data_IF_830469559785
#
_entry.id   IF_830469559785
#
_cell.length_a   1.000
_cell.length_b   1.000
_cell.length_c   1.000
_cell.angle_alpha   90.00
_cell.angle_beta   90.00
_cell.angle_gamma   90.00
#
_symmetry.space_group_name_H-M   'P 1'
#
loop_
_entity.id
_entity.type
_entity.pdbx_description
1 polymer ?
#
# COMPACT_ATOMS: atom_id res chain seq x y z
N UNK A 1 -25.36 -7.43 -62.92
CA UNK A 1 -23.80 -6.92 -61.70
C UNK A 1 -23.86 -6.50 -60.54
N UNK A 2 -24.37 -7.44 -59.15
CA UNK A 2 -24.90 -6.90 -57.71
C UNK A 2 -23.56 -7.02 -56.86
N UNK A 3 -23.37 -5.33 -56.50
CA UNK A 3 -22.33 -5.71 -55.59
C UNK A 3 -22.61 -5.71 -54.01
N UNK A 4 -21.99 -6.77 -53.61
CA UNK A 4 -22.59 -7.27 -52.30
C UNK A 4 -21.20 -6.33 -51.26
N UNK A 5 -22.09 -5.71 -50.48
CA UNK A 5 -21.28 -4.56 -49.83
C UNK A 5 -20.98 -5.39 -48.13
N UNK A 6 -19.94 -5.81 -47.93
CA UNK A 6 -19.41 -6.47 -46.65
C UNK A 6 -19.06 -5.55 -45.51
N UNK A 7 -20.08 -5.13 -44.62
CA UNK A 7 -20.63 -4.63 -43.33
C UNK A 7 -18.78 -5.41 -42.67
N UNK A 8 -17.91 -4.60 -42.26
CA UNK A 8 -16.82 -5.10 -41.42
C UNK A 8 -16.89 -4.54 -40.04
N UNK A 9 -18.15 -5.56 -39.11
CA UNK A 9 -17.94 -4.60 -37.91
C UNK A 9 -17.04 -4.97 -37.17
N UNK A 10 -15.61 -3.70 -37.14
CA UNK A 10 -14.91 -3.52 -36.28
C UNK A 10 -15.73 -3.70 -34.24
N UNK A 11 -15.13 -4.87 -33.54
CA UNK A 11 -15.50 -5.00 -32.47
C UNK A 11 -14.06 -4.53 -31.60
N UNK A 12 -14.38 -3.16 -30.90
CA UNK A 12 -13.50 -2.73 -30.15
C UNK A 12 -13.50 -2.88 -28.91
N UNK A 13 -12.39 -4.05 -28.25
CA UNK A 13 -12.47 -4.68 -27.08
C UNK A 13 -11.71 -3.27 -25.95
N UNK A 14 -12.75 -2.87 -25.34
CA UNK A 14 -12.43 -2.14 -23.85
C UNK A 14 -11.98 -2.94 -23.60
N UNK A 15 -10.64 -2.96 -23.22
CA UNK A 15 -10.05 -3.88 -22.22
C UNK A 15 -10.13 -2.91 -20.81
N UNK A 16 -10.95 -3.32 -19.79
CA UNK A 16 -11.25 -2.36 -18.49
C UNK A 16 -9.68 -3.10 -17.95
N UNK A 17 -9.05 -1.50 -17.49
CA UNK A 17 -7.98 -1.79 -17.03
C UNK A 17 -8.41 -2.31 -15.06
N UNK A 18 -8.18 -3.64 -14.46
CA UNK A 18 -8.65 -4.06 -13.29
C UNK A 18 -7.96 -2.61 -12.70
N UNK A 19 -9.08 -2.27 -11.91
CA UNK A 19 -8.49 -1.33 -10.73
C UNK A 19 -8.29 -1.98 -9.09
N UNK A 20 -7.12 -2.10 -8.54
CA UNK A 20 -6.73 -2.53 -7.63
C UNK A 20 -7.94 -2.69 -6.46
N UNK A 21 -8.29 -3.50 -6.05
CA UNK A 21 -9.39 -3.51 -5.36
C UNK A 21 -9.47 -4.00 -4.14
N UNK A 22 -8.35 -2.83 -3.33
CA UNK A 22 -8.06 -3.83 -1.85
C UNK A 22 -9.20 -3.91 -1.05
N UNK A 23 -9.01 -4.94 -0.70
CA UNK A 23 -9.78 -5.97 0.59
C UNK A 23 -9.26 -6.14 1.78
N UNK A 24 -9.63 -6.16 3.00
CA UNK A 24 -9.15 -5.81 4.00
C UNK A 24 -8.78 -6.97 4.34
N UNK A 25 -7.63 -7.52 5.01
CA UNK A 25 -7.30 -9.15 5.57
C UNK A 25 -7.37 -9.06 7.31
N UNK A 26 -6.93 -8.08 8.17
CA UNK A 26 -6.77 -7.16 9.05
C UNK A 26 -6.35 -6.02 9.63
N UNK A 27 -6.64 -5.79 10.86
CA UNK A 27 -6.14 -5.01 11.48
C UNK A 27 -5.78 -4.99 12.47
N UNK A 28 -5.19 -4.12 13.34
CA UNK A 28 -4.13 -3.83 15.24
C UNK A 28 -3.94 -2.46 14.78
N UNK A 29 -3.92 -2.21 16.57
CA UNK A 29 -3.54 -1.00 17.37
C UNK A 29 -2.11 -1.16 17.68
N UNK A 30 -1.53 -0.23 17.54
CA UNK A 30 -0.01 -0.11 17.91
C UNK A 30 -0.37 0.66 19.26
N UNK A 31 0.20 0.46 20.22
CA UNK A 31 0.16 1.10 21.96
C UNK A 31 1.89 1.19 22.17
N UNK A 32 1.80 2.28 22.53
CA UNK A 32 3.01 2.67 23.32
C UNK A 32 2.75 3.03 24.48
N UNK A 33 2.83 2.17 25.72
CA UNK A 33 2.57 2.56 26.96
C UNK A 33 1.39 2.33 27.12
N UNK A 34 0.61 3.46 27.87
CA UNK A 34 -1.43 3.73 27.26
C UNK A 34 -1.59 4.81 26.67
N UNK A 35 -0.92 4.94 25.42
CA UNK A 35 -1.21 5.90 24.69
C UNK A 35 -1.13 4.81 23.30
N UNK A 36 -2.63 4.96 22.52
CA UNK A 36 -2.39 4.51 21.28
C UNK A 36 -1.98 5.19 20.19
N UNK A 37 -0.94 4.94 19.45
CA UNK A 37 -0.28 5.46 18.65
C UNK A 37 -0.37 5.50 16.84
N UNK A 38 -1.17 4.73 16.70
CA UNK A 38 -1.82 4.47 14.96
C UNK A 38 -2.02 2.65 14.89
N UNK A 39 -3.26 3.04 14.22
CA UNK A 39 -4.01 1.75 13.85
C UNK A 39 -3.04 1.22 12.26
N UNK A 40 -2.49 -0.19 12.57
CA UNK A 40 -2.25 -0.60 11.37
C UNK A 40 -3.08 -1.62 10.55
N UNK A 41 -3.47 -1.44 9.48
CA UNK A 41 -4.52 -2.25 8.59
C UNK A 41 -3.53 -3.19 6.79
N UNK A 42 -4.10 -4.34 7.28
CA UNK A 42 -3.60 -5.18 5.92
C UNK A 42 -4.66 -5.53 4.83
N UNK A 43 -4.22 -4.78 3.54
CA UNK A 43 -4.89 -5.34 2.63
C UNK A 43 -3.74 -6.47 1.33
N UNK A 44 -4.93 -6.93 0.76
CA UNK A 44 -4.74 -7.47 -0.89
C UNK A 44 -5.78 -7.49 -1.58
N UNK A 45 -5.48 -7.77 -3.13
CA UNK A 45 -6.49 -7.93 -3.87
C UNK A 45 -7.56 -9.06 -3.53
N UNK A 46 -7.08 -10.18 -2.74
CA UNK A 46 -7.73 -11.33 -2.80
C UNK A 46 -8.56 -11.44 -0.99
N UNK A 47 -8.30 -10.23 0.41
CA UNK A 47 -8.80 -10.56 1.19
C UNK A 47 -7.77 -11.66 1.80
N UNK A 48 -6.95 -12.20 1.61
CA UNK A 48 -6.58 -13.32 2.01
C UNK A 48 -4.63 -13.05 2.38
N UNK A 49 -3.85 -13.14 2.81
CA UNK A 49 -2.36 -13.26 2.94
C UNK A 49 -2.07 -14.38 3.01
N UNK A 50 -0.83 -14.56 2.02
CA UNK A 50 -0.31 -15.30 1.52
C UNK A 50 1.29 -14.70 1.48
N UNK A 51 2.34 -15.93 1.62
CA UNK A 51 3.82 -15.09 2.41
C UNK A 51 4.14 -15.22 0.83
N UNK A 52 5.04 -13.91 0.39
CA UNK A 52 5.50 -13.46 -0.89
C UNK A 52 4.20 -12.99 -1.98
N UNK A 53 3.51 -12.93 -1.79
CA UNK A 53 1.80 -12.66 -2.59
C UNK A 53 2.09 -11.06 -2.35
N UNK A 54 1.47 -10.44 -3.92
CA UNK A 54 2.00 -9.25 -4.13
C UNK A 54 0.53 -8.89 -5.24
N UNK A 55 0.24 -7.81 -5.26
CA UNK A 55 0.31 -6.60 -4.61
C UNK A 55 -0.18 -6.82 -2.84
N UNK A 56 0.37 -5.94 -2.09
CA UNK A 56 -0.30 -5.79 -0.79
C UNK A 56 0.08 -4.56 0.14
N UNK A 57 -0.92 -4.21 0.33
CA UNK A 57 -0.67 -2.92 1.19
C UNK A 57 -0.96 -3.01 2.80
N UNK A 58 0.23 -2.17 3.50
CA UNK A 58 0.08 -1.77 4.71
C UNK A 58 -0.63 -0.20 4.97
N UNK A 59 -1.45 0.06 5.63
CA UNK A 59 -1.91 1.24 6.09
C UNK A 59 -1.91 1.58 7.49
N UNK A 60 -1.38 2.84 7.77
CA UNK A 60 -1.29 3.22 8.99
C UNK A 60 -1.86 4.53 9.45
N UNK A 61 -2.88 4.25 10.09
CA UNK A 61 -3.63 5.65 10.47
C UNK A 61 -3.15 6.02 11.80
N UNK A 62 -3.10 7.96 11.34
CA UNK A 62 -1.94 8.09 12.84
C UNK A 62 -3.41 8.58 14.28
N UNK A 63 -2.90 8.31 15.19
CA UNK A 63 -3.62 9.10 16.44
C UNK A 63 -2.85 10.25 16.93
N UNK A 64 -1.60 10.12 16.55
CA UNK A 64 -0.92 11.09 17.63
C UNK A 64 0.58 11.80 16.43
N UNK A 65 0.95 12.90 16.89
CA UNK A 65 1.84 13.39 15.96
C UNK A 65 3.15 13.01 15.88
N UNK A 66 3.90 12.32 14.47
CA UNK A 66 5.03 11.81 14.80
C UNK A 66 5.73 12.48 13.62
N UNK A 67 7.13 13.13 13.88
CA UNK A 67 8.24 13.41 13.18
C UNK A 67 7.88 12.44 12.44
N UNK A 68 8.28 12.99 11.17
CA UNK A 68 8.40 12.06 9.71
C UNK A 68 9.81 10.85 9.92
N UNK A 69 11.13 12.20 10.01
CA UNK A 69 12.60 11.38 10.23
C UNK A 69 12.63 10.66 11.45
N UNK A 70 12.10 10.63 12.52
CA UNK A 70 12.18 10.08 13.84
C UNK A 70 11.53 8.42 13.20
N UNK A 71 10.06 8.81 12.35
CA UNK A 71 9.89 7.23 12.03
C UNK A 71 10.47 6.30 11.25
N UNK A 72 11.31 7.65 10.18
CA UNK A 72 11.66 6.54 9.75
C UNK A 72 12.81 5.79 10.18
N UNK A 73 13.98 6.65 11.19
CA UNK A 73 15.03 6.04 11.78
C UNK A 73 13.95 4.33 12.72
N UNK A 74 12.87 4.60 13.16
CA UNK A 74 12.68 3.65 14.00
C UNK A 74 12.30 2.88 12.76
N UNK A 75 11.56 2.78 11.50
CA UNK A 75 11.53 1.56 10.67
C UNK A 75 12.86 0.86 10.41
N UNK A 76 13.63 1.24 10.21
CA UNK A 76 15.57 1.00 9.93
C UNK A 76 16.02 0.36 11.37
N UNK A 77 15.59 0.96 12.32
CA UNK A 77 15.73 0.28 13.70
C UNK A 77 15.12 -1.38 13.94
N UNK A 78 13.99 -1.45 13.26
CA UNK A 78 13.16 -2.57 13.07
C UNK A 78 13.61 -3.72 12.11
N UNK A 79 13.88 -3.17 10.73
CA UNK A 79 14.63 -4.05 9.40
C UNK A 79 15.69 -4.21 10.30
N UNK A 80 16.54 -3.98 10.83
CA UNK A 80 18.14 -4.39 11.15
C UNK A 80 17.67 -5.36 12.19
N UNK A 81 16.80 -5.10 13.13
CA UNK A 81 16.54 -6.27 14.32
C UNK A 81 16.20 -7.46 13.83
N UNK A 82 15.43 -7.50 12.35
CA UNK A 82 15.05 -8.88 11.84
C UNK A 82 16.09 -9.50 11.21
N UNK A 83 17.12 -8.79 11.16
CA UNK A 83 18.59 -9.66 9.86
C UNK A 83 18.28 -10.00 8.66
N UNK A 84 16.95 -9.75 8.44
CA UNK A 84 16.49 -10.11 7.22
C UNK A 84 17.16 -9.28 5.69
N UNK A 85 18.14 -8.67 5.98
CA UNK A 85 18.37 -7.76 4.95
C UNK A 85 19.94 -8.03 4.20
N UNK A 86 19.79 -8.09 2.94
CA UNK A 86 21.10 -7.53 2.30
C UNK A 86 20.79 -6.46 1.47
N UNK A 87 20.21 -5.43 1.75
CA UNK A 87 19.74 -4.61 1.71
C UNK A 87 20.78 -2.94 2.34
N UNK A 88 20.42 -2.22 1.36
CA UNK A 88 21.40 -0.74 1.96
C UNK A 88 20.76 -0.28 2.68
N UNK A 89 20.77 -0.45 4.11
CA UNK A 89 19.83 0.79 5.11
C UNK A 89 19.96 1.40 4.80
N UNK A 90 21.09 1.74 5.03
CA UNK A 90 21.77 3.65 4.89
C UNK A 90 20.44 4.48 3.50
N UNK A 91 20.85 3.49 2.74
CA UNK A 91 20.26 4.28 1.51
C UNK A 91 18.92 4.52 1.34
N UNK A 92 18.04 3.87 2.20
CA UNK A 92 16.85 3.97 2.47
C UNK A 92 16.22 4.51 3.82
N UNK A 93 16.69 4.72 4.84
CA UNK A 93 16.99 5.79 5.77
C UNK A 93 17.10 7.16 4.89
N UNK A 94 18.08 7.35 4.14
CA UNK A 94 18.13 8.77 3.59
C UNK A 94 16.90 9.25 2.76
N UNK A 95 16.31 7.75 1.93
CA UNK A 95 15.42 8.31 1.04
C UNK A 95 13.86 8.37 1.87
N UNK A 96 13.76 7.48 3.05
CA UNK A 96 12.42 7.69 3.84
C UNK A 96 12.51 9.13 4.08
N UNK A 97 13.84 9.35 5.41
CA UNK A 97 14.09 11.10 5.48
C UNK A 97 14.09 12.11 4.72
N UNK A 98 14.09 12.19 3.09
CA UNK A 98 13.34 12.75 2.35
C UNK A 98 12.38 13.27 1.99
N UNK A 99 11.37 11.70 2.16
CA UNK A 99 10.44 11.64 1.20
C UNK A 99 9.24 11.72 2.57
N UNK A 100 9.57 11.50 3.73
CA UNK A 100 8.83 11.39 5.16
C UNK A 100 8.19 12.96 5.65
N UNK A 101 7.19 13.50 5.39
CA UNK A 101 6.66 14.63 6.32
C UNK A 101 6.32 14.34 7.80
N UNK A 102 6.48 15.40 8.25
CA UNK A 102 5.57 14.81 9.76
C UNK A 102 4.24 14.58 9.75
N UNK A 103 4.37 13.53 10.37
CA UNK A 103 2.39 12.81 10.26
C UNK A 103 1.49 13.74 11.42
N UNK A 104 0.54 13.86 11.45
CA UNK A 104 -0.47 14.51 12.11
C UNK A 104 -1.62 13.24 12.32
N UNK A 105 -2.21 13.73 14.00
CA UNK A 105 -3.30 12.67 13.67
C UNK A 105 -4.64 12.56 12.81
N UNK A 106 -5.01 11.37 12.28
CA UNK A 106 -5.65 10.85 11.67
C UNK A 106 -4.75 11.64 9.84
N UNK A 107 -3.88 11.54 9.94
CA UNK A 107 -3.08 11.07 8.41
C UNK A 107 -3.08 9.79 8.40
N UNK A 108 -3.28 9.44 7.28
CA UNK A 108 -3.29 8.14 6.78
C UNK A 108 -1.65 7.55 5.92
N UNK A 109 -1.06 7.49 6.23
CA UNK A 109 0.31 6.41 5.34
C UNK A 109 -0.01 5.13 5.23
N UNK A 110 0.30 5.00 3.38
CA UNK A 110 -0.02 3.43 2.65
C UNK A 110 1.39 3.53 2.79
N UNK A 111 1.41 2.05 2.35
CA UNK A 111 2.34 1.48 1.88
C UNK A 111 2.33 0.67 0.95
N UNK A 112 2.21 0.65 -0.03
CA UNK A 112 1.94 -0.37 -1.34
C UNK A 112 3.13 -1.05 -1.88
N UNK A 113 2.98 -2.44 -1.80
CA UNK A 113 4.18 -3.50 -2.03
C UNK A 113 3.72 -3.91 -3.43
N UNK A 114 4.70 -3.57 -4.83
CA UNK A 114 4.71 -4.31 -5.88
C UNK A 114 5.40 -5.44 -5.77
N UNK A 115 5.25 -6.16 -7.18
CA UNK A 115 6.25 -7.43 -6.88
C UNK A 115 7.63 -6.96 -6.90
N UNK A 116 7.62 -5.91 -7.78
CA UNK A 116 9.03 -5.22 -8.25
C UNK A 116 9.89 -4.32 -7.07
N UNK A 117 8.65 -3.34 -6.51
CA UNK A 117 8.76 -2.17 -6.40
C UNK A 117 7.88 -1.72 -5.01
N UNK A 118 8.31 -0.61 -4.40
CA UNK A 118 6.90 0.05 -3.51
C UNK A 118 6.85 1.21 -3.16
N UNK A 119 6.29 2.05 -3.21
CA UNK A 119 6.16 3.30 -2.92
C UNK A 119 4.65 3.66 -1.52
N UNK A 120 4.97 4.98 -1.47
CA UNK A 120 4.15 5.52 -0.11
C UNK A 120 3.09 6.87 -0.78
N UNK A 121 1.93 6.63 0.48
CA UNK A 121 0.89 7.41 0.06
C UNK A 121 0.53 7.68 1.04
N UNK A 122 1.09 9.32 0.96
CA UNK A 122 -0.04 9.72 2.46
C UNK A 122 -1.06 10.61 2.07
N UNK A 123 -2.85 10.45 2.60
CA UNK A 123 -3.73 11.08 2.41
C UNK A 123 -3.86 11.09 1.14
N UNK A 124 -4.07 10.53 0.41
CA UNK A 124 -4.45 10.23 -1.29
C UNK A 124 -3.54 11.05 -2.25
N UNK A 125 -1.54 11.29 -1.83
CA UNK A 125 -1.17 11.91 -2.43
C UNK A 125 0.28 10.71 -2.23
N UNK A 126 0.71 10.62 -3.76
CA UNK A 126 1.88 9.45 -3.44
C UNK A 126 2.67 10.13 -3.70
N UNK A 127 3.90 9.91 -2.53
CA UNK A 127 5.21 10.34 -2.00
C UNK A 127 6.07 10.15 -3.60
N UNK A 128 7.29 11.00 -3.58
CA UNK A 128 8.11 11.14 -4.79
C UNK A 128 9.02 10.12 -4.83
N UNK A 129 9.08 8.53 -4.26
CA UNK A 129 10.38 7.86 -4.11
C UNK A 129 9.55 5.91 -4.03
N UNK A 130 10.35 6.09 -5.25
CA UNK A 130 9.99 3.93 -5.26
C UNK A 130 11.17 3.64 -4.45
N UNK A 131 10.71 2.29 -3.78
CA UNK A 131 11.93 1.22 -3.19
C UNK A 131 11.67 0.13 -3.76
N UNK A 132 12.58 -0.73 -3.89
CA UNK A 132 13.15 -1.79 -4.63
C UNK A 132 12.31 -2.86 -4.15
N UNK A 133 12.15 -4.23 -4.58
CA UNK A 133 11.33 -5.44 -3.82
C UNK A 133 12.56 -5.72 -2.50
N UNK A 134 13.60 -5.70 -2.43
CA UNK A 134 14.61 -5.59 -0.97
C UNK A 134 14.10 -5.03 0.18
N UNK A 135 13.09 -3.69 -0.15
CA UNK A 135 12.79 -2.83 0.56
C UNK A 135 11.20 -3.51 1.18
N UNK A 136 10.81 -4.18 0.24
CA UNK A 136 9.30 -4.31 0.28
C UNK A 136 9.48 -5.46 1.06
N UNK A 137 10.43 -6.31 0.76
CA UNK A 137 10.35 -7.79 1.70
C UNK A 137 10.76 -7.33 3.41
N UNK A 138 11.68 -6.19 3.71
CA UNK A 138 12.03 -5.79 4.55
C UNK A 138 11.20 -4.95 5.69
N UNK A 139 10.19 -4.23 4.50
CA UNK A 139 9.19 -3.35 5.29
C UNK A 139 8.18 -4.04 6.01
N UNK A 140 7.56 -5.07 5.00
CA UNK A 140 6.68 -5.91 5.46
C UNK A 140 6.76 -6.83 6.47
N UNK A 141 7.91 -7.23 6.47
CA UNK A 141 8.57 -8.13 7.70
C UNK A 141 8.59 -7.11 8.85
N UNK A 142 8.64 -6.34 9.01
CA UNK A 142 8.48 -5.39 10.52
C UNK A 142 7.57 -6.10 10.97
N UNK A 143 6.39 -6.18 10.54
CA UNK A 143 5.04 -6.84 11.03
C UNK A 143 4.89 -7.92 11.07
N UNK A 144 4.98 -8.67 10.13
CA UNK A 144 4.79 -10.01 9.89
C UNK A 144 5.83 -11.32 9.65
N UNK A 145 7.24 -11.02 9.57
CA UNK A 145 8.35 -11.54 9.81
C UNK A 145 7.80 -12.87 11.14
N UNK A 146 8.10 -13.94 11.53
CA UNK A 146 8.03 -14.71 12.79
C UNK A 146 9.05 -14.01 13.67
N UNK A 147 10.08 -13.23 13.65
CA UNK A 147 10.88 -13.07 14.44
C UNK A 147 11.00 -11.22 14.76
N UNK A 148 9.78 -10.83 14.28
CA UNK A 148 9.55 -9.05 14.58
C UNK A 148 8.88 -8.90 15.85
N UNK A 149 9.66 -7.76 16.60
CA UNK A 149 8.97 -7.23 18.03
C UNK A 149 7.53 -7.09 17.78
N UNK A 150 6.93 -7.14 16.32
CA UNK A 150 5.27 -6.80 16.54
C UNK A 150 4.43 -8.41 16.36
N UNK A 151 5.36 -9.27 16.95
CA UNK A 151 4.45 -10.77 16.71
C UNK A 151 3.50 -10.98 17.45
N UNK A 152 3.12 -9.89 18.79
CA UNK A 152 2.20 -9.97 19.25
C UNK A 152 0.15 -9.26 18.26
N UNK A 153 0.69 -8.23 17.24
CA UNK A 153 -0.02 -7.93 16.75
C UNK A 153 -0.58 -9.06 15.11
N UNK A 154 0.57 -9.50 14.58
CA UNK A 154 0.14 -10.77 13.78
C UNK A 154 -1.21 -11.37 13.59
N UNK A 155 -1.90 -11.85 14.53
CA UNK A 155 -3.32 -12.36 14.93
C UNK A 155 -3.94 -11.99 14.60
N UNK A 156 -3.65 -10.83 14.85
CA UNK A 156 -5.05 -9.49 14.24
C UNK A 156 -4.89 -8.86 12.83
N UNK A 157 -3.69 -8.88 12.12
CA UNK A 157 -3.38 -8.43 11.07
C UNK A 157 -3.42 -9.22 10.37
N UNK A 158 -3.62 -10.68 10.47
CA UNK A 158 -3.61 -11.82 9.59
C UNK A 158 -5.23 -12.48 9.49
N UNK A 159 -5.96 -11.24 10.05
CA UNK A 159 -7.37 -11.93 10.40
C UNK A 159 -7.44 -12.79 11.36
N UNK A 160 -6.68 -13.43 11.67
CA UNK A 160 -7.28 -14.94 13.15
C UNK A 160 -7.67 -14.37 14.09
N UNK A 161 -8.00 -12.99 14.10
CA UNK A 161 -8.08 -12.17 15.61
C UNK A 161 -9.15 -11.41 15.33
N UNK A 162 -10.23 -11.08 15.90
CA UNK A 162 -10.63 -9.51 15.66
C UNK A 162 -9.98 -8.48 16.37
N UNK A 163 -9.86 -7.47 16.27
CA UNK A 163 -9.82 -5.93 16.36
C UNK A 163 -10.37 -5.72 17.42
N UNK A 164 -10.24 -5.21 18.38
CA UNK A 164 -11.61 -4.99 19.23
C UNK A 164 -12.21 -3.10 19.01
N UNK A 165 -11.53 -2.61 17.79
CA UNK A 165 -12.33 -1.08 17.23
C UNK A 165 -12.66 -1.87 15.76
N UNK A 166 -13.70 -1.42 15.19
CA UNK A 166 -14.84 -1.23 14.03
C UNK A 166 -13.48 -0.47 12.51
N UNK A 167 -12.59 -0.81 12.77
CA UNK A 167 -11.02 -0.20 12.28
C UNK A 167 -11.67 -0.18 10.70
N UNK A 168 -11.74 -1.93 10.47
CA UNK A 168 -12.38 -2.40 9.07
C UNK A 168 -13.23 -1.17 8.38
N UNK A 169 -14.05 -0.77 8.66
CA UNK A 169 -15.07 0.04 8.56
C UNK A 169 -14.21 1.67 7.92
N UNK A 170 -12.91 2.08 8.76
CA UNK A 170 -12.75 3.59 8.48
C UNK A 170 -11.98 3.45 7.46
N UNK A 171 -11.07 1.78 7.06
CA UNK A 171 -10.39 2.57 5.64
C UNK A 171 -11.42 1.74 4.08
N UNK A 172 -12.47 1.53 4.61
CA UNK A 172 -13.31 1.26 3.35
C UNK A 172 -14.19 1.71 2.80
N UNK A 173 -14.89 2.78 4.15
CA UNK A 173 -15.48 4.29 3.40
C UNK A 173 -14.70 4.71 2.43
N UNK A 174 -14.72 4.59 1.00
CA UNK A 174 -14.87 5.98 0.22
C UNK A 174 -16.39 6.18 0.72
N UNK A 175 -16.49 7.41 1.25
CA UNK A 175 -17.37 8.52 1.08
C UNK A 175 -17.93 8.59 -0.76
N UNK A 176 -18.70 7.65 -0.55
CA UNK A 176 -18.99 7.22 -2.14
C UNK A 176 -20.19 8.51 -2.02
N UNK A 177 -19.77 9.89 -2.07
CA UNK A 177 -20.66 10.81 -2.48
C UNK A 177 -20.83 10.61 -4.03
N UNK A 178 -22.47 10.24 -4.01
CA UNK A 178 -23.00 10.25 -5.29
C UNK A 178 -21.61 11.80 -6.35
N UNK A 179 -20.44 10.89 -7.07
CA UNK A 179 -20.36 11.36 -7.93
C UNK A 179 -20.93 11.15 -9.19
N UNK A 180 -21.16 12.60 -9.34
CA UNK A 180 -22.18 12.58 -10.88
C UNK A 180 -20.98 12.07 -12.03
N UNK A 181 -21.54 11.64 -13.12
CA UNK A 181 -20.69 10.79 -13.81
C UNK A 181 -20.11 11.46 -14.75
N UNK A 182 -19.76 12.85 -14.66
CA UNK A 182 -19.31 13.65 -14.96
C UNK A 182 -17.74 14.45 -14.86
N UNK A 183 -17.19 14.23 -13.38
CA UNK A 183 -16.09 14.64 -12.92
C UNK A 183 -14.95 13.44 -12.67
N UNK A 184 -14.15 13.61 -13.63
CA UNK A 184 -12.81 13.56 -13.58
C UNK A 184 -11.94 12.05 -13.01
N UNK A 185 -11.83 10.95 -13.55
CA UNK A 185 -10.95 9.51 -13.04
C UNK A 185 -9.84 10.45 -12.42
N UNK A 186 -9.73 9.79 -11.18
CA UNK A 186 -8.39 9.95 -10.13
C UNK A 186 -7.23 9.79 -11.27
N UNK A 187 -6.18 10.84 -11.83
CA UNK A 187 -4.93 10.53 -12.85
C UNK A 187 -3.79 9.27 -11.78
N UNK A 188 -3.53 8.55 -12.52
CA UNK A 188 -3.16 7.18 -11.96
C UNK A 188 -1.38 8.22 -11.90
N UNK A 189 -0.92 7.49 -10.96
CA UNK A 189 0.14 7.50 -11.23
C UNK A 189 1.03 8.11 -12.27
N UNK A 190 2.20 9.19 -12.90
CA UNK A 190 2.38 8.80 -14.02
C UNK A 190 3.28 7.74 -14.49
N UNK A 191 4.21 6.85 -13.74
CA UNK A 191 4.77 5.55 -14.14
C UNK A 191 3.81 4.73 -14.21
N UNK A 192 2.16 4.46 -13.85
CA UNK A 192 1.99 3.12 -14.12
C UNK A 192 1.50 3.40 -16.07
N UNK A 193 1.39 4.62 -16.55
CA UNK A 193 1.02 4.75 -18.01
C UNK A 193 2.21 4.46 -18.94
N UNK A 194 3.55 4.49 -18.28
CA UNK A 194 5.01 4.31 -19.01
C UNK A 194 5.18 2.52 -19.15
N UNK A 195 4.58 1.78 -18.44
CA UNK A 195 4.81 0.60 -18.34
C UNK A 195 4.38 -0.41 -19.16
N UNK A 196 2.99 0.15 -19.64
CA UNK A 196 2.14 -0.38 -20.40
C UNK A 196 2.51 -0.05 -21.54
N UNK A 197 2.83 1.01 -22.35
CA UNK A 197 3.52 1.23 -23.84
C UNK A 197 4.39 0.38 -24.30
N UNK A 198 5.56 0.19 -23.30
CA UNK A 198 6.69 -0.82 -24.00
C UNK A 198 6.77 -2.07 -23.84
N UNK A 199 5.18 -2.52 -23.87
CA UNK A 199 4.78 -3.93 -23.92
C UNK A 199 4.07 -4.06 -25.08
N UNK A 200 3.87 -3.00 -25.78
CA UNK A 200 2.76 -3.38 -27.34
C UNK A 200 3.69 -3.22 -28.38
N UNK A 201 5.03 -2.61 -28.40
CA UNK A 201 5.62 -2.65 -29.39
C UNK A 201 7.02 -3.66 -29.70
N UNK A 202 6.91 -4.38 -29.05
CA UNK A 202 7.55 -5.43 -29.30
C UNK A 202 7.64 -7.36 -29.27
#
# INVERSE_FOLDING_TARGET
>A
MKMKSLFVAMITFFSAAPFAHWQPIGNAEYTWGPFHVYTIGLFSETGTYQENERPLMLSFKYEKPIEGKNFAITLIKEIETLKLNDGDTQSWLKEMQATFPDFSPNDILNYIALPDRGYFVLNDTVLEHDFDAKFNQAFIGIWLAPNSTFVKLQPQLLGKKKSNHEAAEFYLKPEIESFDEQDSMPELPPHYLLDNQKKSEG
#
